data_IF_375103264138
#
_entry.id   IF_375103264138
#
_cell.length_a   1.000
_cell.length_b   1.000
_cell.length_c   1.000
_cell.angle_alpha   90.00
_cell.angle_beta   90.00
_cell.angle_gamma   90.00
#
_symmetry.space_group_name_H-M   'P 1'
#
loop_
_entity.id
_entity.type
_entity.pdbx_description
1 polymer ?
#
# COMPACT_ATOMS: atom_id res chain seq x y z
N UNK A 1 -33.98 -0.23 -25.47
CA UNK A 1 -33.80 -1.36 -24.96
C UNK A 1 -32.41 -1.35 -23.34
N UNK A 2 -33.28 -1.13 -22.56
CA UNK A 2 -32.40 -0.79 -21.32
C UNK A 2 -31.09 -1.66 -21.37
N UNK A 3 -32.06 -2.89 -21.23
CA UNK A 3 -30.38 -4.12 -20.94
C UNK A 3 -29.42 -3.85 -21.99
N UNK A 4 -29.85 -3.35 -23.03
CA UNK A 4 -28.36 -3.76 -23.88
C UNK A 4 -27.93 -2.28 -23.76
N UNK A 5 -28.07 -1.52 -23.28
CA UNK A 5 -27.11 -0.30 -22.78
C UNK A 5 -26.29 -0.54 -21.17
N UNK A 6 -27.04 -1.18 -20.19
CA UNK A 6 -26.72 -1.57 -19.20
C UNK A 6 -25.03 -2.58 -19.38
N UNK A 7 -25.79 -3.81 -20.30
CA UNK A 7 -24.55 -4.72 -20.71
C UNK A 7 -23.74 -3.96 -21.79
N UNK A 8 -23.56 -3.10 -22.30
CA UNK A 8 -22.54 -2.10 -23.06
C UNK A 8 -21.88 -1.47 -21.63
N UNK A 9 -22.38 -0.70 -21.04
CA UNK A 9 -22.08 -0.19 -19.62
C UNK A 9 -20.66 -1.07 -18.66
N UNK A 10 -21.29 -2.22 -18.32
CA UNK A 10 -20.51 -3.29 -17.61
C UNK A 10 -19.26 -3.56 -18.50
N UNK A 11 -19.55 -3.75 -20.01
CA UNK A 11 -18.36 -4.30 -20.54
C UNK A 11 -17.57 -3.06 -20.65
N UNK A 12 -17.82 -2.10 -20.65
CA UNK A 12 -17.13 -0.85 -20.55
C UNK A 12 -15.96 -0.92 -19.33
N UNK A 13 -16.97 -1.27 -17.98
CA UNK A 13 -16.45 -0.80 -16.66
C UNK A 13 -15.42 -2.65 -16.69
N UNK A 14 -15.59 -3.03 -17.35
CA UNK A 14 -15.06 -4.04 -17.23
C UNK A 14 -13.76 -4.06 -18.12
N UNK A 15 -13.62 -3.18 -19.06
CA UNK A 15 -11.99 -3.11 -19.78
C UNK A 15 -11.55 -2.40 -19.55
N UNK A 16 -12.28 -1.40 -18.40
CA UNK A 16 -11.12 -0.24 -18.00
C UNK A 16 -10.93 -0.98 -16.56
N UNK A 17 -11.82 -1.84 -15.95
CA UNK A 17 -10.82 -2.29 -14.86
C UNK A 17 -9.75 -3.39 -14.85
N UNK A 18 -10.02 -4.17 -16.33
CA UNK A 18 -8.71 -4.91 -16.83
C UNK A 18 -7.45 -4.14 -17.13
N UNK A 19 -7.44 -3.28 -17.48
CA UNK A 19 -6.38 -2.39 -18.13
C UNK A 19 -5.96 -1.54 -16.57
N UNK A 20 -6.71 -1.20 -16.30
CA UNK A 20 -6.15 -0.64 -14.47
C UNK A 20 -5.00 -2.20 -13.79
N UNK A 21 -6.26 -2.65 -14.06
CA UNK A 21 -5.70 -4.12 -13.10
C UNK A 21 -4.10 -4.32 -13.52
N UNK A 22 -4.47 -4.46 -14.82
CA UNK A 22 -2.73 -4.97 -15.68
C UNK A 22 -1.32 -3.96 -15.47
N UNK A 23 -2.12 -2.80 -15.20
CA UNK A 23 -0.99 -2.09 -14.90
C UNK A 23 -0.48 -1.79 -12.84
N UNK A 24 -1.54 -1.80 -12.62
CA UNK A 24 -1.65 -1.45 -10.94
C UNK A 24 -0.65 -3.28 -10.34
N UNK A 25 -1.28 -4.44 -10.33
CA UNK A 25 -1.80 -5.26 -10.11
C UNK A 25 -0.37 -5.95 -9.46
N UNK A 26 0.64 -6.01 -9.45
CA UNK A 26 2.08 -6.11 -8.90
C UNK A 26 1.77 -5.26 -7.24
N UNK A 27 1.80 -4.29 -7.65
CA UNK A 27 1.71 -2.98 -6.66
C UNK A 27 0.35 -3.54 -5.11
N UNK A 28 -0.98 -3.78 -6.02
CA UNK A 28 -1.99 -3.85 -5.24
C UNK A 28 -1.79 -5.24 -4.38
N UNK A 29 -1.61 -6.32 -5.20
CA UNK A 29 -1.01 -7.52 -4.83
C UNK A 29 -0.32 -7.60 -3.21
N UNK A 30 0.82 -6.86 -3.43
CA UNK A 30 2.12 -6.77 -2.61
C UNK A 30 1.35 -6.00 -1.32
N UNK A 31 0.60 -5.22 -1.69
CA UNK A 31 0.21 -4.52 -0.64
C UNK A 31 -1.26 -5.31 0.26
N UNK A 32 -1.68 -6.11 -0.63
CA UNK A 32 -2.59 -7.03 0.67
C UNK A 32 -2.33 -7.66 0.55
N UNK A 33 -0.92 -8.54 0.40
CA UNK A 33 0.36 -9.58 0.79
C UNK A 33 0.59 -9.42 2.21
N UNK A 34 0.86 -7.79 2.39
CA UNK A 34 1.65 -6.99 3.39
C UNK A 34 0.69 -6.73 4.35
N UNK A 35 -0.58 -6.77 4.21
CA UNK A 35 -1.67 -6.61 5.17
C UNK A 35 -1.63 -7.53 5.84
N UNK A 36 -2.56 -9.24 4.89
CA UNK A 36 -2.33 -10.12 5.73
C UNK A 36 -1.49 -10.58 6.71
N UNK A 37 0.28 -10.12 6.33
CA UNK A 37 1.33 -10.57 7.06
C UNK A 37 0.94 -9.26 7.91
N UNK A 38 0.79 -8.11 8.36
CA UNK A 38 0.57 -7.14 8.65
C UNK A 38 -0.46 -7.68 10.08
N UNK A 39 -1.28 -8.05 9.70
CA UNK A 39 -2.46 -8.38 10.59
C UNK A 39 -2.57 -9.74 11.29
N UNK A 40 -1.14 -10.62 10.50
CA UNK A 40 -1.29 -11.99 11.86
C UNK A 40 0.25 -11.53 12.58
N UNK A 41 1.19 -10.40 12.03
CA UNK A 41 1.91 -10.00 13.15
C UNK A 41 1.34 -9.37 14.51
N UNK A 42 0.21 -8.53 13.68
CA UNK A 42 -0.70 -7.83 15.01
C UNK A 42 -1.22 -8.54 15.81
N UNK A 43 -2.13 -9.87 16.01
CA UNK A 43 -2.59 -10.55 16.47
C UNK A 43 -1.59 -11.04 17.38
N UNK A 44 -0.50 -11.49 16.82
CA UNK A 44 0.49 -12.26 17.30
C UNK A 44 1.45 -11.06 18.37
N UNK A 45 1.32 -10.20 18.34
CA UNK A 45 1.79 -9.10 19.28
C UNK A 45 0.49 -8.81 20.27
N UNK A 46 -0.72 -8.69 20.21
CA UNK A 46 -1.93 -9.09 21.21
C UNK A 46 -1.99 -9.61 22.11
N UNK A 47 -1.23 -11.36 21.33
CA UNK A 47 -1.43 -12.26 22.46
C UNK A 47 -0.01 -12.36 23.11
N UNK A 48 1.24 -11.79 22.74
CA UNK A 48 2.74 -11.31 23.53
C UNK A 48 1.84 -10.92 24.60
N UNK A 49 1.50 -9.32 24.19
CA UNK A 49 1.00 -8.72 25.50
C UNK A 49 -0.04 -9.15 26.43
N UNK A 50 -1.12 -9.93 26.24
CA UNK A 50 -1.61 -10.46 27.27
C UNK A 50 -1.46 -11.55 27.79
N UNK A 51 -0.42 -12.59 27.40
CA UNK A 51 0.30 -13.79 27.90
C UNK A 51 1.46 -12.94 29.38
N UNK A 52 1.86 -11.93 28.64
CA UNK A 52 2.36 -11.02 29.69
C UNK A 52 2.25 -10.94 31.19
N UNK A 53 0.57 -10.02 30.85
CA UNK A 53 0.10 -9.29 31.65
C UNK A 53 -0.64 -10.45 32.83
N UNK A 54 -0.52 -11.43 32.77
CA UNK A 54 -1.46 -12.52 32.99
C UNK A 54 -0.09 -13.31 34.36
N UNK A 55 0.93 -13.10 34.33
CA UNK A 55 2.07 -13.65 34.99
C UNK A 55 2.85 -12.83 36.31
N UNK A 56 2.10 -12.56 37.13
CA UNK A 56 2.39 -12.61 38.56
C UNK A 56 3.38 -12.90 39.39
N UNK A 57 3.69 -13.66 39.24
CA UNK A 57 5.24 -14.44 40.00
C UNK A 57 6.25 -15.20 38.94
N UNK A 58 6.87 -13.57 38.69
CA UNK A 58 8.07 -14.00 37.44
C UNK A 58 9.84 -14.07 38.07
N UNK A 59 10.50 -14.81 37.74
CA UNK A 59 11.84 -14.64 38.41
C UNK A 59 12.29 -13.40 37.31
N UNK A 60 13.16 -12.81 38.28
CA UNK A 60 14.16 -11.79 37.21
C UNK A 60 14.13 -11.79 35.79
N UNK A 61 14.70 -12.98 35.61
CA UNK A 61 15.49 -13.79 34.25
C UNK A 61 14.18 -13.49 33.62
N UNK A 62 13.43 -14.00 33.88
CA UNK A 62 11.98 -14.12 33.19
C UNK A 62 11.67 -13.00 32.82
N UNK A 63 11.82 -12.18 33.93
CA UNK A 63 11.09 -10.79 33.28
C UNK A 63 11.59 -9.97 32.02
N UNK A 64 12.93 -9.85 32.06
CA UNK A 64 14.05 -9.42 31.24
C UNK A 64 14.02 -10.30 30.13
N UNK A 65 14.00 -11.57 29.65
CA UNK A 65 13.30 -11.98 28.81
C UNK A 65 11.80 -11.87 27.89
N UNK A 66 11.31 -11.68 28.73
CA UNK A 66 9.62 -11.31 28.12
C UNK A 66 9.92 -9.92 27.73
N UNK A 67 10.24 -9.03 28.54
CA UNK A 67 10.50 -7.26 27.89
C UNK A 67 11.38 -7.23 27.07
N UNK A 68 12.28 -8.03 26.72
CA UNK A 68 12.91 -8.15 25.25
C UNK A 68 12.19 -8.67 24.01
N UNK A 69 11.12 -9.62 24.42
CA UNK A 69 10.48 -10.64 23.28
C UNK A 69 9.37 -9.37 23.05
N UNK A 70 9.25 -8.44 24.10
CA UNK A 70 7.79 -7.51 23.89
C UNK A 70 8.45 -6.37 22.87
N UNK A 71 9.57 -6.49 23.09
CA UNK A 71 10.26 -5.00 22.46
C UNK A 71 10.70 -5.28 21.06
N UNK A 72 11.25 -6.47 21.07
CA UNK A 72 11.44 -7.19 19.41
C UNK A 72 10.05 -7.63 18.72
N UNK A 73 8.89 -7.76 19.49
CA UNK A 73 7.80 -7.67 18.80
C UNK A 73 7.41 -6.52 18.19
N UNK A 74 7.67 -5.47 19.16
CA UNK A 74 7.40 -3.82 18.91
C UNK A 74 7.89 -3.49 17.22
N UNK A 75 9.44 -3.44 17.75
CA UNK A 75 10.68 -3.46 16.57
C UNK A 75 9.80 -3.99 14.86
N UNK A 76 10.02 -5.13 15.14
CA UNK A 76 8.70 -5.50 13.82
C UNK A 76 7.99 -5.18 13.24
N UNK A 77 6.75 -4.90 14.05
CA UNK A 77 5.68 -4.01 14.12
C UNK A 77 5.74 -2.65 13.13
N UNK A 78 6.97 -2.60 13.97
CA UNK A 78 7.48 -0.40 13.26
C UNK A 78 8.01 -0.76 12.13
N UNK A 79 8.70 -2.05 11.69
CA UNK A 79 9.34 -2.03 10.14
C UNK A 79 8.38 -2.77 9.38
N UNK A 80 7.77 -3.23 9.63
CA UNK A 80 6.45 -3.61 8.83
C UNK A 80 5.64 -2.50 8.60
N UNK A 81 5.19 -1.11 9.47
CA UNK A 81 4.69 -0.14 9.17
C UNK A 81 5.45 0.92 8.91
N UNK A 82 6.62 0.32 8.71
CA UNK A 82 7.81 1.74 7.49
C UNK A 82 7.50 0.74 6.26
N UNK A 83 7.69 -0.19 5.82
CA UNK A 83 7.60 -0.63 4.46
C UNK A 83 6.16 -0.30 3.80
N UNK A 84 4.80 -0.31 4.76
CA UNK A 84 4.01 0.05 4.30
C UNK A 84 3.92 1.88 3.92
N UNK A 85 4.39 2.41 4.75
CA UNK A 85 4.60 3.83 4.24
C UNK A 85 5.28 4.19 3.13
N UNK A 86 6.95 3.30 2.92
CA UNK A 86 7.44 3.61 1.51
C UNK A 86 6.59 2.74 0.39
N UNK A 87 5.61 1.96 0.11
CA UNK A 87 5.21 1.65 -0.79
C UNK A 87 3.93 2.87 -1.10
N UNK A 88 3.28 3.41 -0.10
CA UNK A 88 2.26 4.05 -0.46
C UNK A 88 2.93 5.20 -1.05
N UNK A 89 4.08 6.10 -0.35
CA UNK A 89 4.89 6.84 -1.06
C UNK A 89 5.46 6.96 -2.57
N UNK A 90 5.88 5.46 -2.65
CA UNK A 90 6.48 5.43 -3.96
C UNK A 90 5.28 5.52 -4.98
N UNK A 91 4.02 4.78 -4.77
CA UNK A 91 2.54 5.12 -5.79
C UNK A 91 2.54 6.23 -5.68
N UNK A 92 2.53 7.39 -4.88
CA UNK A 92 2.24 8.71 -4.71
C UNK A 92 3.36 9.19 -5.63
N UNK A 93 4.92 9.04 -6.01
CA UNK A 93 5.63 9.44 -6.45
C UNK A 93 5.74 9.32 -8.28
N UNK A 94 5.03 7.68 -8.17
CA UNK A 94 4.95 7.25 -9.78
C UNK A 94 3.40 7.80 -10.13
N UNK A 95 2.35 8.35 -9.69
CA UNK A 95 1.85 9.22 -10.22
C UNK A 95 1.99 10.66 -10.27
N UNK A 96 2.75 11.47 -9.73
CA UNK A 96 3.57 13.03 -9.72
C UNK A 96 4.07 12.81 -11.00
N UNK A 97 4.93 11.58 -11.27
CA UNK A 97 5.54 11.59 -12.69
C UNK A 97 5.18 11.53 -13.67
N UNK A 98 3.72 11.03 -13.76
CA UNK A 98 2.90 10.80 -14.91
C UNK A 98 2.27 12.24 -14.95
N UNK A 99 2.13 12.45 -14.17
CA UNK A 99 1.24 14.10 -13.99
C UNK A 99 2.81 14.90 -14.79
N UNK A 100 3.69 14.74 -14.53
CA UNK A 100 4.79 15.79 -15.05
C UNK A 100 5.00 15.17 -16.39
N UNK A 101 5.00 14.60 -16.89
CA UNK A 101 4.95 14.16 -18.08
C UNK A 101 4.09 14.34 -19.25
N UNK A 102 2.95 14.55 -18.64
CA UNK A 102 1.30 15.21 -19.07
C UNK A 102 1.52 17.01 -18.80
N UNK A 103 2.17 17.83 -18.21
CA UNK A 103 2.49 18.66 -18.24
C UNK A 103 3.63 18.88 -19.25
N UNK A 104 4.49 18.19 -19.02
CA UNK A 104 5.74 18.61 -20.03
C UNK A 104 5.49 18.43 -21.22
N UNK A 105 4.49 17.71 -21.45
CA UNK A 105 3.61 17.27 -22.78
C UNK A 105 2.90 18.46 -23.57
N UNK A 106 2.08 19.07 -22.66
CA UNK A 106 1.10 20.29 -22.66
C UNK A 106 1.92 21.63 -22.72
N UNK A 107 3.08 21.79 -22.25
CA UNK A 107 4.07 22.76 -21.91
C UNK A 107 4.36 22.71 -23.72
N UNK A 108 5.05 21.71 -24.20
CA UNK A 108 6.25 21.30 -25.62
C UNK A 108 5.46 21.36 -26.52
N UNK A 109 3.55 21.01 -26.29
CA UNK A 109 2.38 21.60 -27.45
C UNK A 109 2.45 22.46 -27.40
N UNK A 110 2.39 23.41 -26.77
CA UNK A 110 1.86 25.09 -26.56
C UNK A 110 3.03 25.49 -27.81
N UNK A 111 4.21 25.26 -27.08
CA UNK A 111 5.51 26.32 -27.67
C UNK A 111 5.64 25.71 -29.43
N UNK A 112 5.40 24.57 -29.70
CA UNK A 112 5.24 24.22 -31.00
C UNK A 112 4.10 25.30 -31.94
N UNK A 113 3.19 25.46 -31.33
CA UNK A 113 2.33 26.08 -31.80
C UNK A 113 2.25 27.47 -32.01
N UNK A 114 3.07 28.01 -31.22
CA UNK A 114 3.48 29.31 -31.17
C UNK A 114 4.41 29.73 -32.26
N UNK A 115 5.45 28.63 -32.62
CA UNK A 115 6.61 28.74 -33.75
C UNK A 115 5.83 28.43 -35.18
N UNK A 116 4.53 28.13 -35.00
CA UNK A 116 4.40 27.46 -36.90
C UNK A 116 3.12 28.91 -37.00
N UNK A 117 3.27 30.11 -35.92
CA UNK A 117 2.48 31.35 -36.75
C UNK A 117 3.28 32.35 -37.21
N UNK A 118 4.18 32.02 -36.96
CA UNK A 118 5.50 33.09 -37.25
C UNK A 118 6.07 32.62 -38.92
#
# INVERSE_FOLDING_TARGET
>A
MPFKDLLQKLKYWDHLAARWLMRHFYFTFFQVVLLVIFAFWFRNLLNVIDINLHQTDKTFVEAILTTQNVNSSILVVLLLLNSFWMLYILNALQRLANLIKDVSYNINRLRSTQYRKD
#
